data_IF_567778598931
#
_entry.id   IF_567778598931
#
_cell.length_a   1.000
_cell.length_b   1.000
_cell.length_c   1.000
_cell.angle_alpha   90.00
_cell.angle_beta   90.00
_cell.angle_gamma   90.00
#
_symmetry.space_group_name_H-M   'P 1'
#
loop_
_entity.id
_entity.type
_entity.pdbx_description
1 polymer ?
#
# COMPACT_ATOMS: atom_id res chain seq x y z
N UNK A 1 -11.22 4.06 2.69
CA UNK A 1 -11.75 3.13 1.70
C UNK A 1 -12.15 3.74 0.38
N UNK A 2 -11.30 3.17 -0.99
CA UNK A 2 -12.07 4.04 -2.28
C UNK A 2 -12.97 3.60 -2.47
N UNK A 3 -14.15 2.25 -2.44
CA UNK A 3 -15.16 1.57 -2.81
C UNK A 3 -16.29 1.26 -2.05
N UNK A 4 -16.87 0.83 -1.88
CA UNK A 4 -17.97 0.49 -0.74
C UNK A 4 -18.63 -0.94 -1.44
N UNK A 5 -18.50 -1.45 -3.05
CA UNK A 5 -18.48 -2.35 -3.41
C UNK A 5 -20.22 -2.87 -3.71
N UNK A 6 -21.12 -1.26 -3.49
CA UNK A 6 -22.76 -1.63 -3.46
C UNK A 6 -22.59 -0.44 -4.41
N UNK A 7 -24.17 -0.86 -5.13
CA UNK A 7 -24.87 0.05 -6.34
C UNK A 7 -25.23 2.12 -5.21
N UNK A 8 -24.85 2.96 -5.86
CA UNK A 8 -25.06 3.73 -5.19
C UNK A 8 -24.17 4.34 -3.90
N UNK A 9 -23.21 3.31 -3.72
CA UNK A 9 -22.09 3.28 -2.32
C UNK A 9 -21.39 4.37 -3.32
N UNK A 10 -20.63 4.69 -2.35
CA UNK A 10 -18.62 4.93 -2.50
C UNK A 10 -18.30 4.64 -3.62
N UNK A 11 -17.63 5.13 -4.71
CA UNK A 11 -16.69 4.53 -5.89
C UNK A 11 -15.71 4.96 -6.46
N UNK A 12 -14.67 4.52 -6.89
CA UNK A 12 -13.70 4.88 -7.46
C UNK A 12 -13.29 5.97 -7.70
N UNK A 13 -14.32 6.78 -8.59
CA UNK A 13 -14.51 8.03 -9.40
C UNK A 13 -14.52 9.36 -8.28
N UNK A 14 -15.19 8.84 -6.96
CA UNK A 14 -15.65 9.78 -5.93
C UNK A 14 -13.97 9.74 -4.96
N UNK A 15 -13.16 8.79 -5.13
CA UNK A 15 -12.07 8.59 -4.27
C UNK A 15 -11.07 9.08 -5.26
N UNK A 16 -11.12 9.23 -6.68
CA UNK A 16 -9.99 10.25 -7.06
C UNK A 16 -10.24 12.05 -7.09
N UNK A 17 -11.89 12.52 -7.26
CA UNK A 17 -12.27 13.41 -6.82
C UNK A 17 -11.43 14.14 -5.20
N UNK A 18 -12.18 13.51 -4.41
CA UNK A 18 -11.40 13.14 -2.69
C UNK A 18 -10.46 13.74 -2.92
N UNK A 19 -8.88 12.69 -3.51
CA UNK A 19 -7.88 13.23 -3.33
C UNK A 19 -7.27 14.25 -3.93
N UNK A 20 -7.73 15.01 -4.90
CA UNK A 20 -7.48 16.16 -5.32
C UNK A 20 -8.18 17.36 -4.42
N UNK A 21 -9.02 17.07 -3.40
CA UNK A 21 -9.59 17.77 -2.33
C UNK A 21 -8.68 18.22 -1.56
N UNK A 22 -8.01 16.68 -0.84
CA UNK A 22 -6.92 16.26 0.28
C UNK A 22 -5.69 16.85 -0.30
N UNK A 23 -5.13 16.91 -1.46
CA UNK A 23 -3.51 17.54 -2.08
C UNK A 23 -3.74 19.14 -1.32
N UNK A 24 -4.93 19.88 -1.59
CA UNK A 24 -5.45 21.05 -2.01
C UNK A 24 -5.37 21.62 -0.56
N UNK A 25 -5.59 20.54 0.82
CA UNK A 25 -5.61 20.59 2.09
C UNK A 25 -4.37 20.29 2.39
N UNK A 26 -3.62 20.09 1.98
CA UNK A 26 -2.27 19.92 2.39
C UNK A 26 -1.63 18.26 3.32
N UNK A 27 -3.07 17.46 3.06
CA UNK A 27 -2.44 16.13 3.11
C UNK A 27 -1.28 15.45 2.11
N UNK A 28 -0.02 15.24 2.47
CA UNK A 28 0.82 14.00 2.29
C UNK A 28 0.55 13.24 1.84
N UNK A 29 0.21 12.15 2.23
CA UNK A 29 -0.06 10.83 1.83
C UNK A 29 -1.32 10.41 2.26
N UNK A 30 -2.08 9.31 1.22
CA UNK A 30 -3.72 8.62 1.04
C UNK A 30 -3.15 6.96 1.24
N UNK A 31 -3.68 6.36 2.41
CA UNK A 31 -3.90 4.87 2.14
C UNK A 31 -4.91 4.32 1.34
N UNK A 32 -4.24 3.74 0.37
CA UNK A 32 -6.22 3.54 -0.54
C UNK A 32 -6.17 2.17 0.04
N UNK A 33 -7.34 1.49 0.66
CA UNK A 33 -8.01 0.39 0.80
C UNK A 33 -9.67 0.19 0.71
N UNK A 34 -10.32 -0.83 0.28
CA UNK A 34 -11.58 -1.09 -0.10
C UNK A 34 -12.82 -1.65 1.03
N UNK A 35 -13.85 -1.56 0.87
CA UNK A 35 -15.03 -2.54 1.56
C UNK A 35 -14.59 -1.91 3.39
N UNK A 36 -15.75 -2.78 4.14
CA UNK A 36 -15.89 -2.57 4.87
C UNK A 36 -17.14 -1.27 5.68
N UNK A 37 -17.08 -0.50 4.62
CA UNK A 37 -18.56 0.31 5.26
C UNK A 37 -20.37 -0.21 5.03
N UNK A 38 -19.85 -1.36 4.32
CA UNK A 38 -21.13 -2.42 3.60
C UNK A 38 -21.20 -3.52 4.50
N UNK A 39 -21.70 -4.57 4.40
CA UNK A 39 -21.84 -5.80 4.52
C UNK A 39 -21.73 -6.69 3.38
N UNK A 40 -21.77 -6.03 1.96
CA UNK A 40 -21.52 -6.67 1.24
C UNK A 40 -19.90 -7.02 1.42
N UNK A 41 -19.09 -8.57 0.63
CA UNK A 41 -18.18 -8.80 -0.13
C UNK A 41 -17.37 -7.85 -1.01
N UNK A 42 -16.54 -7.71 -1.59
CA UNK A 42 -15.63 -7.27 -2.33
C UNK A 42 -16.32 -8.49 -3.74
N UNK A 43 -16.71 -7.73 -4.57
CA UNK A 43 -16.88 -9.04 -5.91
C UNK A 43 -15.64 -9.39 -6.28
N UNK A 44 -15.04 -9.42 -6.30
CA UNK A 44 -13.14 -9.58 -6.30
C UNK A 44 -12.42 -10.34 -5.71
N UNK A 45 -11.48 -11.26 -6.41
CA UNK A 45 -10.80 -12.09 -5.26
C UNK A 45 -9.95 -11.83 -4.43
N UNK A 46 -9.69 -12.33 -3.40
CA UNK A 46 -9.10 -11.47 -2.42
C UNK A 46 -7.62 -11.98 -1.96
N UNK A 47 -7.17 -11.54 -3.04
CA UNK A 47 -5.78 -12.59 -3.31
C UNK A 47 -4.42 -10.97 -3.20
N UNK A 48 -3.33 -10.87 -3.50
CA UNK A 48 -1.99 -10.53 -3.36
C UNK A 48 -2.73 -9.21 -3.92
N UNK A 49 -2.83 -8.27 -3.60
CA UNK A 49 -2.63 -6.89 -4.62
C UNK A 49 -4.25 -6.46 -5.17
N UNK A 50 -5.03 -7.05 -4.31
CA UNK A 50 -6.70 -6.73 -4.92
C UNK A 50 -6.83 -5.26 -5.00
N UNK A 51 -6.53 -4.77 -4.17
CA UNK A 51 -6.62 -3.19 -4.13
C UNK A 51 -5.92 -2.39 -4.59
N UNK A 52 -4.62 -3.06 -5.29
CA UNK A 52 -3.73 -2.19 -6.11
C UNK A 52 -4.40 -1.33 -7.04
N UNK A 53 -5.56 -2.12 -8.11
CA UNK A 53 -5.56 -1.21 -8.92
C UNK A 53 -6.58 -0.11 -8.61
N UNK A 54 -6.71 0.20 -7.15
CA UNK A 54 -7.78 1.54 -6.68
C UNK A 54 -6.63 2.60 -6.60
N UNK A 55 -5.60 2.04 -5.72
CA UNK A 55 -4.57 3.02 -5.61
C UNK A 55 -3.80 3.44 -6.42
N UNK A 56 -3.51 2.60 -7.76
CA UNK A 56 -3.97 3.35 -9.06
C UNK A 56 -4.04 4.83 -9.77
N UNK A 57 -5.52 4.17 -9.38
CA UNK A 57 -6.58 5.54 -10.18
C UNK A 57 -6.32 6.51 -9.11
N UNK A 58 -6.06 6.64 -7.77
CA UNK A 58 -5.85 7.85 -7.45
C UNK A 58 -4.14 8.64 -7.63
N UNK A 59 -3.40 7.59 -8.13
CA UNK A 59 -1.66 8.03 -8.65
C UNK A 59 -2.01 8.47 -9.64
N UNK A 60 -2.87 7.89 -10.23
CA UNK A 60 -3.36 8.19 -12.20
C UNK A 60 -3.49 9.59 -12.32
N UNK A 61 -4.32 10.30 -11.11
CA UNK A 61 -4.99 11.66 -11.03
C UNK A 61 -4.60 12.96 -11.43
N UNK A 62 -3.60 12.67 -10.73
CA UNK A 62 -2.41 14.16 -11.40
C UNK A 62 -2.55 14.62 -10.27
N UNK A 63 -2.95 14.55 -8.79
CA UNK A 63 -3.28 15.14 -7.69
C UNK A 63 -2.01 15.86 -7.18
N UNK A 64 -1.19 16.48 -8.32
CA UNK A 64 -0.07 17.14 -7.13
C UNK A 64 1.14 16.19 -6.40
N UNK A 65 1.08 16.86 -5.63
CA UNK A 65 2.28 16.22 -4.45
C UNK A 65 1.65 15.35 -3.66
N UNK A 66 0.51 14.84 -3.77
CA UNK A 66 -0.01 13.63 -2.99
C UNK A 66 0.10 12.44 -3.20
N UNK A 67 1.00 11.67 -2.29
CA UNK A 67 1.59 10.44 -1.78
C UNK A 67 0.33 9.82 -1.74
N UNK A 68 0.28 8.37 -2.75
CA UNK A 68 -0.56 7.29 -2.84
C UNK A 68 0.25 5.82 -2.36
N UNK A 69 -0.49 5.34 -1.00
CA UNK A 69 -0.42 4.27 -0.53
C UNK A 69 -1.04 2.99 -1.23
N UNK A 70 -0.28 1.85 -1.16
CA UNK A 70 -1.24 0.86 -1.83
C UNK A 70 -1.15 -0.26 -0.13
N UNK A 71 -2.55 -1.11 -0.24
CA UNK A 71 -2.57 -2.42 1.05
C UNK A 71 -3.32 -3.23 0.11
N UNK A 72 -3.40 -4.16 1.01
CA UNK A 72 -4.25 -5.41 0.29
C UNK A 72 -2.99 -6.76 0.20
N UNK A 73 -3.29 -7.38 1.35
CA UNK A 73 -2.71 -8.66 0.86
C UNK A 73 -0.95 -9.11 0.38
N UNK A 74 -0.83 -7.88 0.23
CA UNK A 74 0.74 -7.67 -0.08
C UNK A 74 1.50 -8.17 1.16
N UNK A 75 2.69 -9.13 0.78
CA UNK A 75 3.06 -9.91 1.42
C UNK A 75 4.67 -10.57 0.72
N UNK A 76 5.15 -10.01 -0.31
CA UNK A 76 5.50 -10.52 -1.37
C UNK A 76 7.15 -10.09 -1.21
N UNK A 77 8.12 -9.69 -1.12
CA UNK A 77 9.01 -7.95 -1.04
C UNK A 77 9.39 -7.73 -2.24
N UNK A 78 8.99 -8.79 -3.59
CA UNK A 78 9.51 -8.44 -4.70
C UNK A 78 8.43 -7.91 -5.29
N UNK A 79 7.37 -8.56 -5.23
CA UNK A 79 6.04 -7.34 -5.46
C UNK A 79 5.72 -6.19 -5.27
N UNK A 80 5.88 -5.70 -3.50
CA UNK A 80 6.02 -4.80 -2.88
C UNK A 80 7.13 -3.73 -3.93
N UNK A 81 8.15 -4.06 -4.22
CA UNK A 81 9.63 -3.24 -4.81
C UNK A 81 8.95 -2.96 -6.11
N UNK A 82 8.49 -3.78 -7.03
CA UNK A 82 7.63 -3.90 -8.14
C UNK A 82 6.46 -2.79 -8.14
N UNK A 83 6.22 -2.62 -7.30
CA UNK A 83 4.79 -1.85 -7.28
C UNK A 83 5.47 -0.11 -7.25
N UNK A 84 6.63 -0.47 -6.25
CA UNK A 84 7.20 0.97 -5.85
C UNK A 84 7.43 1.53 -7.38
N UNK A 85 8.66 0.82 -8.02
CA UNK A 85 9.49 0.72 -9.36
C UNK A 85 8.98 1.33 -10.37
N UNK A 86 7.41 0.40 -10.70
CA UNK A 86 6.61 0.56 -11.84
C UNK A 86 5.54 1.77 -11.06
N UNK A 87 5.66 2.64 -10.49
CA UNK A 87 5.19 3.91 -10.07
C UNK A 87 3.82 3.81 -10.02
N UNK A 88 3.11 2.57 -9.68
CA UNK A 88 1.51 2.00 -9.60
C UNK A 88 1.27 3.00 -7.96
N UNK A 89 2.58 2.88 -6.84
CA UNK A 89 2.22 3.25 -5.56
C UNK A 89 3.47 3.98 -5.51
N UNK A 90 3.07 4.71 -4.51
CA UNK A 90 4.40 5.46 -3.83
C UNK A 90 4.96 5.18 -1.96
N UNK A 91 4.15 4.41 -2.15
CA UNK A 91 4.63 3.79 -0.85
C UNK A 91 3.21 2.03 -0.62
N UNK A 92 3.99 1.36 0.27
CA UNK A 92 3.13 -0.43 0.31
C UNK A 92 2.94 -0.10 1.95
N UNK A 93 1.42 -0.52 2.50
CA UNK A 93 0.65 -0.85 3.80
C UNK A 93 0.72 -2.07 3.99
N UNK A 94 1.26 -2.94 5.22
CA UNK A 94 1.65 -3.95 5.76
C UNK A 94 0.61 -4.19 6.92
N UNK A 95 -0.60 -5.10 6.97
CA UNK A 95 -1.19 -5.41 7.92
C UNK A 95 -1.09 -6.61 8.10
N UNK A 96 -2.00 -7.65 7.94
CA UNK A 96 -2.15 -9.19 8.60
C UNK A 96 -0.20 -9.96 8.48
N UNK A 97 0.66 -9.59 7.43
CA UNK A 97 2.39 -9.96 7.40
C UNK A 97 2.57 -9.09 8.09
N UNK A 98 2.63 -7.80 8.59
CA UNK A 98 3.25 -7.09 9.50
C UNK A 98 2.91 -7.41 11.19
N UNK A 99 2.03 -7.85 11.24
CA UNK A 99 1.34 -8.46 12.45
C UNK A 99 2.13 -10.20 12.92
N UNK A 100 2.28 -10.66 11.77
CA UNK A 100 2.62 -12.07 11.81
C UNK A 100 4.12 -12.18 11.98
N UNK A 101 4.87 -10.93 11.23
CA UNK A 101 6.32 -10.60 11.32
C UNK A 101 6.70 -10.02 11.09
N UNK A 102 7.07 -8.75 12.34
CA UNK A 102 7.52 -7.86 12.90
C UNK A 102 8.85 -7.47 11.99
N UNK A 103 9.50 -8.71 11.81
CA UNK A 103 11.11 -8.38 10.98
C UNK A 103 10.98 -7.95 9.87
N UNK A 104 9.86 -8.23 8.92
CA UNK A 104 9.69 -8.20 7.72
C UNK A 104 10.04 -7.15 6.55
N UNK A 105 10.30 -6.08 7.11
CA UNK A 105 11.32 -5.12 6.59
C UNK A 105 12.61 -5.66 6.93
N UNK A 106 12.94 -6.10 7.44
CA UNK A 106 14.44 -6.59 7.36
C UNK A 106 14.89 -7.59 6.77
N UNK A 107 13.67 -8.54 6.46
CA UNK A 107 14.16 -9.87 5.47
C UNK A 107 13.82 -9.47 4.21
N UNK A 108 12.63 -8.44 3.76
CA UNK A 108 12.75 -7.64 2.65
C UNK A 108 14.02 -7.01 1.90
N UNK A 109 14.52 -6.10 2.66
CA UNK A 109 15.48 -5.59 2.45
C UNK A 109 16.55 -6.69 1.66
N UNK A 110 16.91 -7.94 3.00
CA UNK A 110 17.80 -8.80 2.75
C UNK A 110 17.56 -9.22 1.64
N UNK A 111 16.37 -10.13 1.17
CA UNK A 111 15.58 -10.45 -0.18
C UNK A 111 15.93 -9.79 -1.59
N UNK A 112 15.56 -8.32 -1.10
CA UNK A 112 15.60 -7.30 -2.17
C UNK A 112 17.43 -7.16 -2.41
N UNK A 113 18.43 -7.93 -1.54
CA UNK A 113 20.06 -7.56 -1.85
C UNK A 113 20.65 -6.27 -1.32
N UNK A 114 19.31 -5.67 -0.54
CA UNK A 114 20.19 -4.35 0.43
C UNK A 114 21.16 -4.97 1.39
N UNK A 115 22.55 -4.12 1.26
CA UNK A 115 23.22 -4.68 2.31
C UNK A 115 22.86 -3.95 3.99
N UNK A 116 23.06 -5.10 4.76
CA UNK A 116 21.97 -4.43 6.15
C UNK A 116 22.58 -3.72 7.06
N UNK A 117 23.50 -2.49 6.15
CA UNK A 117 24.29 -1.61 6.87
C UNK A 117 23.47 -0.66 6.36
N UNK A 118 22.21 -0.25 5.16
CA UNK A 118 21.49 0.45 4.67
C UNK A 118 20.03 -0.25 4.85
N UNK A 119 19.92 -1.26 5.72
CA UNK A 119 18.64 -2.31 6.11
C UNK A 119 18.11 -1.50 7.49
N UNK A 120 16.54 -1.25 7.67
CA UNK A 120 16.25 -0.71 8.64
C UNK A 120 16.48 -1.62 10.12
N UNK A 121 17.75 -1.76 10.71
CA UNK A 121 18.39 -2.70 11.65
C UNK A 121 18.26 -1.61 12.93
N UNK A 122 17.69 -1.53 14.12
CA UNK A 122 18.13 -1.03 15.32
C UNK A 122 19.56 -1.36 15.44
N UNK A 123 20.02 -0.83 16.22
CA UNK A 123 21.84 -0.95 16.53
C UNK A 123 21.57 -2.18 17.30
N UNK A 124 20.63 -2.43 18.51
CA UNK A 124 20.52 -3.14 19.38
C UNK A 124 20.42 -4.79 18.75
N UNK A 125 20.40 -4.98 17.21
CA UNK A 125 19.51 -6.43 16.51
C UNK A 125 20.23 -6.64 15.36
N UNK A 126 21.69 -6.27 15.11
CA UNK A 126 22.41 -6.17 14.17
C UNK A 126 23.53 -7.91 14.19
N UNK A 127 23.05 -7.92 15.12
CA UNK A 127 23.84 -9.22 15.56
C UNK A 127 22.33 -10.84 14.69
N UNK A 128 21.38 -9.92 14.24
CA UNK A 128 20.49 -11.25 14.27
C UNK A 128 20.09 -10.71 12.55
N UNK A 129 21.15 -9.74 12.00
CA UNK A 129 20.68 -9.70 10.74
C UNK A 129 20.64 -11.06 9.55
N UNK A 130 20.23 -10.54 8.69
CA UNK A 130 19.89 -11.38 7.53
C UNK A 130 21.57 -11.04 6.80
N UNK A 131 21.92 -12.80 6.19
CA UNK A 131 23.31 -12.61 5.14
C UNK A 131 22.71 -12.38 3.84
#
# INVERSE_FOLDING_TARGET
SATDWVDGGWAPQDSHWLAGRLAEHGVDLVDVSSGGNSPERPPVALEQGYQVPLAEQVTGSGVGDLLVSAVGLISDPAYAEGLLTDGRADAVFLGRVGLREPAWPQRAAAELGLDWRDAPYPPQYTRGKWD
#
